data_IF_000207045956
#
_entry.id   IF_000207045956
#
_cell.length_a   1.000
_cell.length_b   1.000
_cell.length_c   1.000
_cell.angle_alpha   90.00
_cell.angle_beta   90.00
_cell.angle_gamma   90.00
#
_symmetry.space_group_name_H-M   'P 1'
#
loop_
_entity.id
_entity.type
_entity.pdbx_description
1 polymer ?
#
# COMPACT_ATOMS: atom_id res chain seq x y z
N UNK A 1 -7.29 1.59 18.14
CA UNK A 1 -7.66 0.36 17.69
C UNK A 1 -6.56 -0.14 16.85
N UNK A 2 -6.05 -1.08 16.70
CA UNK A 2 -4.90 -1.55 16.43
C UNK A 2 -4.64 -2.03 14.67
N UNK A 3 -5.77 -1.63 14.10
CA UNK A 3 -5.79 -1.33 12.54
C UNK A 3 -5.32 -0.33 12.28
N UNK A 4 -5.63 1.04 12.88
CA UNK A 4 -5.32 2.01 12.95
C UNK A 4 -3.65 2.69 13.24
N UNK A 5 -3.88 1.96 14.21
CA UNK A 5 -1.68 2.02 14.28
C UNK A 5 -1.20 1.15 13.24
N UNK A 6 -1.51 0.62 13.08
CA UNK A 6 -0.70 -0.08 11.87
C UNK A 6 -1.27 0.72 10.11
N UNK A 7 -2.26 0.67 10.15
CA UNK A 7 -2.46 1.94 9.08
C UNK A 7 -1.60 3.62 9.62
N UNK A 8 -0.35 3.73 10.73
CA UNK A 8 0.21 4.25 11.00
C UNK A 8 1.90 4.38 10.79
N UNK A 9 1.54 2.98 10.87
CA UNK A 9 3.47 2.79 10.69
C UNK A 9 3.66 1.76 9.64
N UNK A 10 2.56 1.55 8.79
CA UNK A 10 2.88 1.35 7.48
C UNK A 10 3.42 2.69 6.20
N UNK A 11 3.45 3.63 6.78
CA UNK A 11 4.30 4.82 5.63
C UNK A 11 5.54 4.58 5.44
N UNK A 12 6.30 4.02 6.80
CA UNK A 12 7.37 3.64 6.64
C UNK A 12 8.10 2.59 6.86
N UNK A 13 7.29 1.86 6.59
CA UNK A 13 7.58 0.90 6.33
C UNK A 13 7.89 -0.06 4.72
N UNK A 14 9.36 -0.05 4.77
CA UNK A 14 10.16 -0.33 3.06
C UNK A 14 9.22 -2.00 2.68
N UNK A 15 9.15 -2.58 3.56
CA UNK A 15 9.12 -4.33 3.51
C UNK A 15 7.05 -3.69 2.97
N UNK A 16 6.52 -3.09 3.36
CA UNK A 16 5.22 -3.05 2.83
C UNK A 16 5.38 -1.89 1.15
N UNK A 17 6.07 -0.85 1.45
CA UNK A 17 6.50 -0.48 -0.04
C UNK A 17 6.48 -1.64 -1.41
N UNK A 18 7.57 -2.25 -1.62
CA UNK A 18 7.63 -3.76 -2.10
C UNK A 18 6.69 -4.35 -2.26
N UNK A 19 5.29 -4.72 -1.07
CA UNK A 19 4.42 -5.04 -1.18
C UNK A 19 3.62 -4.94 -2.35
N UNK A 20 3.27 -3.28 -2.25
CA UNK A 20 2.33 -2.38 -2.92
C UNK A 20 3.14 -2.59 -4.30
N UNK A 21 4.24 -2.54 -4.35
CA UNK A 21 5.10 -2.29 -6.22
C UNK A 21 4.46 -3.61 -6.48
N UNK A 22 4.32 -4.97 -6.07
CA UNK A 22 4.57 -6.40 -6.62
C UNK A 22 3.23 -6.20 -6.88
N UNK A 23 2.01 -5.78 -6.02
CA UNK A 23 0.88 -6.48 -6.58
C UNK A 23 0.01 -5.32 -7.19
N UNK A 24 0.20 -4.00 -7.13
CA UNK A 24 -0.25 -2.88 -8.00
C UNK A 24 -0.49 -3.22 -9.73
N UNK A 25 0.48 -4.22 -10.08
CA UNK A 25 0.34 -4.33 -11.62
C UNK A 25 -0.70 -5.45 -11.85
N UNK A 26 -0.46 -6.69 -11.45
CA UNK A 26 -0.53 -7.83 -11.50
C UNK A 26 -1.21 -8.29 -10.67
N UNK A 27 -1.90 -7.94 -9.63
CA UNK A 27 -2.95 -8.80 -8.53
C UNK A 27 -3.91 -9.59 -9.27
N UNK A 28 -4.62 -10.55 -9.16
CA UNK A 28 -5.47 -11.17 -9.29
C UNK A 28 -6.86 -10.17 -8.87
N UNK A 29 -7.06 -9.80 -7.99
CA UNK A 29 -7.49 -8.96 -7.14
C UNK A 29 -8.13 -7.45 -7.80
N UNK A 30 -8.70 -6.91 -8.06
CA UNK A 30 -9.18 -6.10 -8.42
C UNK A 30 -9.00 -4.52 -7.33
N UNK A 31 -10.03 -4.84 -6.43
CA UNK A 31 -9.68 -3.97 -5.42
C UNK A 31 -8.14 -3.94 -5.30
N UNK A 32 -7.52 -5.25 -4.70
CA UNK A 32 -6.28 -5.04 -4.05
C UNK A 32 -5.56 -4.32 -5.77
N UNK A 33 -5.59 -4.26 -6.52
CA UNK A 33 -4.74 -3.47 -7.26
C UNK A 33 -4.97 -2.25 -7.16
N UNK A 34 -6.41 -1.47 -6.96
CA UNK A 34 -6.48 -0.26 -6.61
C UNK A 34 -6.34 0.24 -5.69
N UNK A 35 -6.69 -0.27 -4.46
CA UNK A 35 -5.69 -0.09 -2.71
C UNK A 35 -4.24 0.02 -2.92
N UNK A 36 -3.15 -0.74 -3.89
CA UNK A 36 -2.32 -0.62 -3.98
C UNK A 36 -1.74 0.85 -4.92
N UNK A 37 -2.43 0.96 -5.60
CA UNK A 37 -2.36 1.86 -6.34
C UNK A 37 -2.71 3.31 -5.68
N UNK A 38 -3.65 3.62 -5.02
CA UNK A 38 -3.96 4.67 -4.07
C UNK A 38 -2.66 5.02 -2.85
N UNK A 39 -2.61 3.49 -2.65
CA UNK A 39 -1.36 3.67 -0.97
C UNK A 39 0.05 4.45 -1.82
N UNK A 40 0.52 4.00 -2.61
CA UNK A 40 1.74 4.21 -4.00
C UNK A 40 1.28 5.88 -4.14
N UNK A 41 0.28 6.56 -4.84
CA UNK A 41 0.08 7.82 -5.05
C UNK A 41 0.37 8.53 -3.99
N UNK A 42 -0.23 8.05 -2.62
CA UNK A 42 -0.09 8.64 -1.75
C UNK A 42 1.27 8.77 -1.13
N UNK A 43 2.32 8.19 -0.93
CA UNK A 43 3.33 8.15 -1.01
C UNK A 43 4.54 9.03 -2.15
N UNK A 44 4.01 9.40 -3.20
CA UNK A 44 5.33 10.04 -3.89
C UNK A 44 4.53 11.25 -3.66
N UNK A 45 3.61 11.76 -2.78
CA UNK A 45 2.98 12.76 -2.87
C UNK A 45 3.17 13.51 -1.62
N UNK A 46 3.99 12.83 -0.30
CA UNK A 46 5.04 13.24 0.22
C UNK A 46 5.81 13.99 0.58
#
# INVERSE_FOLDING_TARGET
AAVQELARGYKDDPQLFEFLCDRAPNDPDEKLRQWAQEQLDRHEKA
#
